data_IF_891388554106
#
_entry.id   IF_891388554106
#
_cell.length_a   1.000
_cell.length_b   1.000
_cell.length_c   1.000
_cell.angle_alpha   90.00
_cell.angle_beta   90.00
_cell.angle_gamma   90.00
#
_symmetry.space_group_name_H-M   'P 1'
#
loop_
_entity.id
_entity.type
_entity.pdbx_description
1 polymer ?
#
# COMPACT_ATOMS: atom_id res chain seq x y z
N UNK A 1 12.45 58.09 6.08
CA UNK A 1 12.92 57.20 5.05
C UNK A 1 13.45 56.41 5.89
N UNK A 2 13.16 55.05 5.40
CA UNK A 2 13.88 53.85 5.42
C UNK A 2 13.35 52.79 6.29
N UNK A 3 13.27 51.02 6.20
CA UNK A 3 13.19 50.77 5.33
C UNK A 3 12.70 49.66 5.85
N UNK A 4 11.61 48.95 5.30
CA UNK A 4 10.46 47.48 5.44
C UNK A 4 11.38 46.72 5.28
N UNK A 5 12.32 45.51 5.73
CA UNK A 5 12.26 44.57 5.52
C UNK A 5 11.11 43.53 4.83
N UNK A 6 11.00 42.93 4.34
CA UNK A 6 10.36 42.22 3.81
C UNK A 6 10.92 40.85 3.93
N UNK A 7 10.54 39.86 4.78
CA UNK A 7 10.74 38.63 5.18
C UNK A 7 10.20 38.06 4.07
N UNK A 8 10.44 37.46 2.88
CA UNK A 8 9.33 36.85 2.26
C UNK A 8 9.31 34.95 2.67
N UNK A 9 8.59 34.53 3.35
CA UNK A 9 8.55 32.88 3.52
C UNK A 9 7.84 32.46 2.37
N UNK A 10 9.36 31.83 1.93
CA UNK A 10 9.13 30.79 0.81
C UNK A 10 8.66 29.51 1.16
N UNK A 11 7.46 29.09 1.44
CA UNK A 11 6.76 27.93 1.75
C UNK A 11 7.30 27.13 0.08
N UNK A 12 7.95 26.59 0.66
CA UNK A 12 8.37 25.71 -0.80
C UNK A 12 7.29 24.40 -0.65
N UNK A 13 6.33 23.95 -1.34
CA UNK A 13 5.37 22.90 -1.44
C UNK A 13 6.37 21.70 -1.43
N UNK A 14 6.65 21.00 -0.26
CA UNK A 14 7.13 19.79 -0.47
C UNK A 14 6.39 18.77 -0.84
N UNK A 15 6.61 18.64 -1.95
CA UNK A 15 5.71 17.39 -2.98
C UNK A 15 6.30 16.12 -2.31
N UNK A 16 5.09 16.07 -1.68
CA UNK A 16 5.37 14.12 -0.57
C UNK A 16 5.61 13.32 -1.89
N UNK A 17 6.70 12.53 -1.97
CA UNK A 17 6.72 11.62 -3.31
C UNK A 17 6.43 10.49 -2.79
N UNK A 18 5.53 9.96 -3.56
CA UNK A 18 4.14 9.04 -3.43
C UNK A 18 4.83 8.09 -4.22
N UNK A 19 5.19 6.52 -3.71
CA UNK A 19 5.94 5.78 -4.37
C UNK A 19 5.03 4.98 -5.35
N UNK A 20 6.00 4.62 -5.99
CA UNK A 20 5.13 4.05 -7.62
C UNK A 20 3.58 2.93 -7.68
N UNK A 21 3.53 2.38 -6.05
CA UNK A 21 2.42 1.63 -5.75
C UNK A 21 2.16 1.71 -4.56
N UNK A 22 0.86 2.22 -4.41
CA UNK A 22 0.04 2.59 -2.79
C UNK A 22 -0.64 1.92 -2.53
N UNK A 23 -0.83 1.53 -1.58
CA UNK A 23 -2.24 0.95 -0.79
C UNK A 23 -2.79 1.82 -0.23
N UNK A 24 -4.11 2.22 -0.95
CA UNK A 24 -5.02 3.35 -0.71
C UNK A 24 -6.24 2.51 -0.14
N UNK A 25 -6.78 1.95 0.28
CA UNK A 25 -7.52 0.75 0.70
C UNK A 25 -7.75 -0.18 0.87
N UNK A 26 -8.14 -0.87 2.32
CA UNK A 26 -8.24 -2.32 2.48
C UNK A 26 -8.95 -2.35 3.45
N UNK A 27 -10.07 -3.38 2.87
CA UNK A 27 -10.91 -4.33 3.53
C UNK A 27 -10.55 -5.35 3.88
N UNK A 28 -11.62 -5.87 5.19
CA UNK A 28 -10.36 -6.95 6.11
C UNK A 28 -11.93 -7.68 6.36
N UNK A 29 -11.97 -9.37 5.97
CA UNK A 29 -12.80 -9.85 6.38
C UNK A 29 -12.31 -11.21 7.16
N UNK A 30 -12.81 -11.61 8.32
CA UNK A 30 -12.89 -13.14 9.05
C UNK A 30 -13.83 -14.05 8.05
N UNK A 31 -12.60 -15.34 7.16
CA UNK A 31 -13.03 -16.06 6.82
C UNK A 31 -13.38 -17.33 7.59
N UNK A 32 -12.86 -17.98 8.59
CA UNK A 32 -12.39 -18.60 9.53
C UNK A 32 -11.66 -18.65 10.75
N UNK A 33 -11.43 -18.89 11.71
CA UNK A 33 -10.34 -19.36 13.20
C UNK A 33 -8.67 -18.45 12.50
N UNK A 34 -8.97 -17.66 12.90
CA UNK A 34 -7.26 -17.16 12.68
C UNK A 34 -7.14 -16.84 11.35
N UNK A 35 -8.11 -17.07 10.21
CA UNK A 35 -7.97 -16.48 8.69
C UNK A 35 -8.70 -16.02 8.39
N UNK A 36 -7.89 -14.38 7.62
CA UNK A 36 -8.42 -13.50 6.90
C UNK A 36 -8.39 -13.34 5.69
N UNK A 37 -9.75 -12.71 4.91
CA UNK A 37 -9.68 -12.50 3.81
C UNK A 37 -9.43 -10.59 3.74
N UNK A 38 -8.45 -10.18 1.87
CA UNK A 38 -8.56 -8.90 2.17
C UNK A 38 -8.48 -8.45 0.62
N UNK A 39 -9.28 -7.88 1.01
CA UNK A 39 -9.48 -6.76 -0.76
C UNK A 39 -8.71 -5.66 0.00
N UNK A 40 -8.02 -5.51 -1.27
CA UNK A 40 -6.60 -4.30 -1.16
C UNK A 40 -6.50 -3.58 -2.52
N UNK A 41 -7.13 -2.36 -2.14
CA UNK A 41 -6.96 -1.47 -3.41
C UNK A 41 -5.57 -0.67 -3.42
N UNK A 42 -4.93 -0.91 -4.89
CA UNK A 42 -3.41 -0.05 -5.09
C UNK A 42 -4.14 0.47 -6.36
N UNK A 43 -3.37 1.85 -6.03
CA UNK A 43 -2.96 2.89 -7.15
C UNK A 43 -1.39 3.13 -7.52
N UNK A 44 -1.14 2.66 -8.93
CA UNK A 44 0.00 2.69 -8.96
C UNK A 44 0.40 3.58 -10.97
N UNK A 45 1.59 3.49 -10.72
CA UNK A 45 1.99 4.38 -11.81
C UNK A 45 2.26 3.18 -12.86
N UNK A 46 1.58 2.52 -13.41
CA UNK A 46 1.90 1.28 -14.32
C UNK A 46 2.29 1.70 -15.78
N UNK A 47 2.83 1.41 -16.41
CA UNK A 47 3.24 1.81 -17.69
C UNK A 47 4.06 0.30 -18.06
N UNK A 48 3.26 -0.53 -18.65
CA UNK A 48 3.61 -1.77 -19.64
C UNK A 48 4.24 -2.71 -18.56
N UNK A 49 4.29 -3.80 -19.03
CA UNK A 49 5.10 -5.19 -18.86
C UNK A 49 6.23 -5.34 -17.87
N UNK A 50 6.55 -4.01 -17.89
CA UNK A 50 7.90 -3.94 -16.96
C UNK A 50 7.70 -2.96 -16.19
N UNK A 51 7.05 -1.99 -15.98
CA UNK A 51 6.97 -0.85 -15.05
C UNK A 51 5.11 -1.14 -14.43
N UNK A 52 4.95 -2.29 -14.19
CA UNK A 52 3.90 -2.61 -13.15
C UNK A 52 3.68 -2.65 -11.61
N UNK A 53 2.57 -2.65 -10.79
CA UNK A 53 2.42 -3.16 -9.43
C UNK A 53 2.63 -5.00 -9.37
N UNK A 54 3.06 -5.49 -9.49
CA UNK A 54 3.46 -6.78 -9.56
C UNK A 54 3.14 -7.88 -8.13
N UNK A 55 2.99 -7.42 -7.04
CA UNK A 55 2.32 -7.90 -5.68
C UNK A 55 1.94 -6.94 -5.00
N UNK A 56 1.17 -7.44 -3.94
CA UNK A 56 1.23 -6.40 -2.59
C UNK A 56 1.13 -7.89 -1.57
N UNK A 57 1.40 -7.66 -0.15
CA UNK A 57 1.87 -8.31 0.89
C UNK A 57 1.08 -7.78 2.02
N UNK A 58 0.73 -8.77 2.99
CA UNK A 58 0.23 -8.41 4.05
C UNK A 58 1.14 -9.27 5.04
N UNK A 59 1.81 -8.46 6.46
CA UNK A 59 2.70 -8.25 6.56
C UNK A 59 2.74 -8.07 8.48
N UNK A 60 2.94 -8.97 9.01
CA UNK A 60 2.59 -9.33 10.76
C UNK A 60 3.86 -8.30 11.36
N UNK A 61 3.24 -7.54 12.75
CA UNK A 61 4.01 -6.26 13.59
C UNK A 61 5.31 -6.79 13.62
N UNK A 62 5.98 -7.89 13.09
CA UNK A 62 7.81 -8.48 13.14
C UNK A 62 8.01 -8.05 11.98
N UNK A 63 7.34 -7.40 10.51
CA UNK A 63 8.01 -6.99 8.98
C UNK A 63 7.82 -8.07 8.52
N UNK A 64 7.36 -9.79 9.04
CA UNK A 64 7.39 -10.77 8.41
C UNK A 64 6.14 -11.09 7.26
N UNK A 65 6.03 -11.93 6.17
CA UNK A 65 5.18 -11.73 5.27
C UNK A 65 4.31 -12.65 6.08
N UNK A 66 2.82 -12.36 5.87
CA UNK A 66 2.03 -14.00 6.29
C UNK A 66 0.93 -14.13 4.74
N UNK A 67 0.80 -13.09 4.18
CA UNK A 67 0.42 -13.57 2.91
C UNK A 67 1.02 -12.51 1.85
N UNK A 68 0.69 -13.36 0.50
CA UNK A 68 0.88 -12.45 -0.79
C UNK A 68 0.45 -12.78 -1.89
N UNK A 69 -0.21 -12.11 -2.94
CA UNK A 69 -0.76 -11.82 -4.20
C UNK A 69 0.73 -11.73 -5.12
N UNK A 70 0.66 -11.95 -6.18
CA UNK A 70 0.91 -11.86 -7.42
C UNK A 70 0.36 -11.25 -8.32
N UNK A 71 0.25 -9.86 -9.09
CA UNK A 71 -0.41 -9.35 -9.98
C UNK A 71 0.51 -9.96 -11.13
N UNK A 72 -0.77 -10.33 -12.23
CA UNK A 72 0.15 -10.68 -13.50
C UNK A 72 -0.05 -10.05 -14.78
N UNK A 73 -1.24 -9.02 -14.71
CA UNK A 73 -0.97 -7.45 -15.61
C UNK A 73 -0.65 -6.45 -15.32
N UNK A 74 -0.09 -5.66 -15.87
CA UNK A 74 -0.29 -3.85 -16.01
C UNK A 74 -1.88 -3.23 -15.92
N UNK A 75 -2.08 -2.38 -14.96
CA UNK A 75 -3.11 -1.70 -14.77
C UNK A 75 -3.46 -0.86 -15.35
N UNK A 76 -3.10 -0.05 -16.28
CA UNK A 76 -2.67 1.00 -16.67
C UNK A 76 -4.22 1.73 -16.63
N UNK A 77 -5.00 1.33 -17.27
CA UNK A 77 -6.28 1.70 -17.44
C UNK A 77 -7.63 1.80 -16.22
N UNK A 78 -7.03 1.19 -14.91
CA UNK A 78 -7.89 0.48 -14.42
C UNK A 78 -7.19 0.93 -13.06
N UNK A 79 -7.21 2.46 -12.44
CA UNK A 79 -6.66 3.02 -11.07
C UNK A 79 -7.91 3.98 -10.43
N UNK A 80 -7.95 3.58 -9.01
CA UNK A 80 -7.21 2.66 -8.79
C UNK A 80 -7.66 0.92 -8.78
N UNK A 81 -7.53 0.25 -8.60
CA UNK A 81 -7.53 -1.48 -9.01
C UNK A 81 -8.07 -1.86 -7.48
N UNK A 82 -8.65 -2.95 -7.39
CA UNK A 82 -8.81 -3.32 -6.29
C UNK A 82 -8.69 -5.16 -6.54
N UNK A 83 -7.64 -5.75 -5.41
CA UNK A 83 -8.02 -7.46 -5.97
C UNK A 83 -8.15 -8.19 -4.37
N UNK A 84 -8.53 -9.10 -4.37
CA UNK A 84 -8.47 -9.98 -2.84
C UNK A 84 -7.08 -10.66 -2.72
N UNK A 85 -6.88 -10.97 -1.44
CA UNK A 85 -5.92 -11.94 -0.82
C UNK A 85 -6.54 -12.92 -0.08
N UNK A 86 -7.23 -14.12 -0.36
CA UNK A 86 -8.08 -15.16 0.44
C UNK A 86 -6.91 -15.96 1.59
N UNK A 87 -7.23 -16.08 2.82
CA UNK A 87 -7.11 -17.63 3.14
C UNK A 87 -5.62 -16.88 4.20
N UNK A 88 -5.48 -15.99 4.64
CA UNK A 88 -4.30 -15.23 5.21
C UNK A 88 -4.36 -15.68 7.12
N UNK A 89 -3.46 -16.91 7.00
CA UNK A 89 -3.17 -17.19 8.53
C UNK A 89 -2.62 -16.19 9.26
N UNK A 90 -3.37 -15.72 10.33
CA UNK A 90 -2.59 -14.50 11.20
C UNK A 90 -2.76 -15.45 12.54
N UNK A 91 -1.61 -15.50 12.91
CA UNK A 91 -1.18 -15.91 14.58
C UNK A 91 -1.95 -15.16 15.40
N UNK A 92 -2.19 -15.83 16.43
CA UNK A 92 -3.22 -15.22 17.94
C UNK A 92 -2.25 -14.72 18.26
N UNK A 93 -3.04 -13.50 18.94
CA UNK A 93 -2.43 -12.14 19.59
C UNK A 93 -2.46 -10.87 18.53
N UNK A 94 -2.16 -11.73 17.16
CA UNK A 94 -1.78 -10.28 16.13
C UNK A 94 -3.23 -9.65 16.49
N UNK A 95 -3.35 -8.54 16.40
CA UNK A 95 -4.84 -7.52 16.56
C UNK A 95 -4.18 -6.41 15.40
N UNK A 96 -3.33 -6.54 14.51
CA UNK A 96 -3.26 -5.13 13.50
C UNK A 96 -1.88 -6.13 12.50
N UNK A 97 -2.29 -5.96 11.41
CA UNK A 97 -1.30 -5.95 10.16
C UNK A 97 -0.61 -4.84 9.53
N UNK A 98 0.11 -4.67 8.62
CA UNK A 98 0.54 -3.77 7.62
C UNK A 98 0.45 -4.43 5.82
N UNK A 99 -0.26 -3.55 5.20
CA UNK A 99 -0.37 -3.84 3.75
C UNK A 99 0.37 -3.27 2.91
N UNK A 100 1.36 -3.78 1.81
CA UNK A 100 2.02 -3.02 1.26
C UNK A 100 1.90 -3.46 -0.20
N UNK A 101 2.26 -2.71 -1.59
CA UNK A 101 2.29 -3.00 -2.86
C UNK A 101 3.56 -3.02 -3.22
N UNK A 102 3.82 -3.75 -4.11
CA UNK A 102 5.68 -3.93 -5.00
C UNK A 102 4.88 -3.79 -6.05
N UNK A 103 5.58 -2.62 -6.48
CA UNK A 103 6.21 -1.88 -8.33
C UNK A 103 7.79 -2.49 -8.80
N UNK A 104 7.38 -3.11 -9.81
CA UNK A 104 7.89 -3.94 -10.81
C UNK A 104 8.62 -2.54 -11.38
N UNK A 105 10.38 -2.05 -11.30
CA UNK A 105 11.24 -2.32 -10.56
C UNK A 105 11.53 -1.96 -9.56
N UNK A 106 10.70 -0.79 -9.06
CA UNK A 106 11.14 -0.37 -7.63
C UNK A 106 11.40 -0.74 -6.26
N UNK A 107 10.43 -1.90 -6.18
CA UNK A 107 10.05 -2.85 -4.73
C UNK A 107 9.18 -2.20 -4.30
N UNK A 108 9.02 -2.02 -2.77
CA UNK A 108 8.46 -1.54 -2.42
C UNK A 108 8.85 0.61 -1.50
N UNK A 109 8.47 1.08 -2.65
CA UNK A 109 8.66 2.70 -2.56
C UNK A 109 7.18 3.03 -1.91
N UNK A 110 5.77 2.52 -2.77
CA UNK A 110 4.80 3.64 -2.01
C UNK A 110 3.88 3.15 -0.35
N UNK A 111 3.27 3.67 -0.18
CA UNK A 111 2.31 4.19 1.00
C UNK A 111 1.86 2.32 1.19
N UNK A 112 2.08 2.11 2.59
CA UNK A 112 1.26 0.88 3.28
C UNK A 112 0.57 1.60 4.31
N UNK A 113 -0.79 0.51 4.49
CA UNK A 113 -1.81 0.97 5.23
C UNK A 113 -1.43 -0.08 6.16
N UNK A 114 -1.75 0.37 7.65
CA UNK A 114 -2.07 -0.63 8.82
C UNK A 114 -3.61 -0.59 9.08
N UNK A 115 -4.29 -1.94 9.26
CA UNK A 115 -5.17 -2.59 9.59
C UNK A 115 -5.44 -3.16 10.65
N UNK A 116 -6.74 -2.76 11.78
CA UNK A 116 -7.02 -3.80 12.84
C UNK A 116 -7.86 -5.17 12.49
N UNK A 117 -7.85 -6.25 12.33
CA UNK A 117 -8.44 -7.29 12.31
C UNK A 117 -9.93 -7.36 12.86
N UNK A 118 -10.45 -7.64 12.33
CA UNK A 118 -12.44 -8.01 13.15
C UNK A 118 -12.09 -8.92 13.71
N UNK A 119 -12.74 -9.32 14.90
CA UNK A 119 -12.90 -10.30 15.74
C UNK A 119 -14.18 -11.22 15.39
#
# INVERSE_FOLDING_TARGET
MSKAILMALLLGAQAALAGEADVVDVKVRRSSAGTYDFDITVRSVDKGWDHYADAFEVLGPDGKVLGRRILLHPHETEQPFTRDLYGVRIPAGVTRVTVRARHKPKGYDGATLSVTLPR
#
